data_IF_964773105475
#
_entry.id   IF_964773105475
#
_cell.length_a   1.000
_cell.length_b   1.000
_cell.length_c   1.000
_cell.angle_alpha   90.00
_cell.angle_beta   90.00
_cell.angle_gamma   90.00
#
_symmetry.space_group_name_H-M   'P 1'
#
loop_
_entity.id
_entity.type
_entity.pdbx_description
1 polymer ?
#
# COMPACT_ATOMS: atom_id res chain seq x y z
N UNK A 1 20.36 0.45 36.78
CA UNK A 1 20.87 0.36 38.38
C UNK A 1 20.48 -0.78 38.65
N UNK A 2 21.36 -1.27 40.05
CA UNK A 2 21.30 -2.57 40.38
C UNK A 2 19.49 -3.17 40.99
N UNK A 3 19.02 -1.89 41.43
CA UNK A 3 17.66 -2.52 41.57
C UNK A 3 16.79 -3.16 40.73
N UNK A 4 16.77 -2.14 38.80
CA UNK A 4 16.69 -2.76 38.15
C UNK A 4 17.05 -4.22 37.60
N UNK A 5 18.31 -4.62 37.95
CA UNK A 5 18.67 -5.91 37.69
C UNK A 5 18.59 -6.66 38.35
N UNK A 6 17.74 -6.85 39.81
CA UNK A 6 17.40 -7.64 40.59
C UNK A 6 16.19 -7.57 40.71
N UNK A 7 14.96 -6.41 39.96
CA UNK A 7 14.04 -7.03 39.73
C UNK A 7 13.20 -7.78 38.46
N UNK A 8 14.54 -7.42 37.65
CA UNK A 8 15.17 -8.22 36.34
C UNK A 8 14.79 -9.71 36.42
N UNK A 9 15.69 -9.70 37.36
CA UNK A 9 16.35 -11.27 37.93
C UNK A 9 15.09 -11.93 38.43
N UNK A 10 14.37 -11.58 39.46
CA UNK A 10 12.94 -12.03 39.93
C UNK A 10 12.14 -12.42 39.19
N UNK A 11 11.58 -11.17 37.88
CA UNK A 11 10.61 -11.70 37.10
C UNK A 11 11.03 -12.70 36.24
N UNK A 12 12.08 -12.66 35.38
CA UNK A 12 12.98 -13.32 34.67
C UNK A 12 12.61 -15.65 35.16
N UNK A 13 13.18 -15.19 36.76
CA UNK A 13 13.12 -16.52 37.51
C UNK A 13 12.07 -17.71 37.74
N UNK A 14 10.80 -16.58 37.46
CA UNK A 14 9.24 -16.67 37.87
C UNK A 14 9.23 -16.95 36.49
N UNK A 15 9.14 -16.30 35.70
CA UNK A 15 8.48 -16.46 33.83
C UNK A 15 9.40 -18.04 33.49
N UNK A 16 10.14 -18.26 33.76
CA UNK A 16 10.71 -19.05 32.77
C UNK A 16 10.74 -20.75 32.89
N UNK A 17 10.04 -20.28 34.80
CA UNK A 17 9.46 -21.84 35.76
C UNK A 17 8.22 -22.02 34.89
N UNK A 18 7.04 -21.24 34.46
CA UNK A 18 6.29 -21.70 33.72
C UNK A 18 6.43 -22.46 32.78
N UNK A 19 4.93 -23.38 32.47
CA UNK A 19 5.10 -24.38 30.92
C UNK A 19 5.00 -24.38 29.44
N UNK A 20 6.37 -24.88 29.17
CA UNK A 20 6.14 -24.17 27.66
C UNK A 20 7.23 -22.88 27.57
N UNK A 21 7.48 -22.27 28.22
CA UNK A 21 8.70 -21.33 27.98
C UNK A 21 9.67 -21.57 27.47
N UNK A 22 10.36 -22.24 28.99
CA UNK A 22 12.11 -22.57 29.05
C UNK A 22 12.90 -21.24 28.14
N UNK A 23 14.03 -21.61 28.57
CA UNK A 23 15.37 -20.79 28.54
C UNK A 23 15.18 -20.31 26.99
N UNK A 24 15.16 -21.10 26.21
CA UNK A 24 15.26 -20.42 24.61
C UNK A 24 13.88 -19.50 24.33
N UNK A 25 12.92 -19.51 24.60
CA UNK A 25 11.69 -18.95 24.46
C UNK A 25 11.74 -17.92 24.75
N UNK A 26 11.86 -17.80 25.76
CA UNK A 26 12.15 -16.65 27.34
C UNK A 26 12.90 -15.49 26.70
N UNK A 27 14.55 -16.22 26.20
CA UNK A 27 15.26 -15.25 25.72
C UNK A 27 15.27 -14.84 24.36
N UNK A 28 14.89 -15.97 23.71
CA UNK A 28 14.41 -15.22 22.39
C UNK A 28 13.05 -14.14 22.64
N UNK A 29 12.35 -14.00 23.04
CA UNK A 29 11.05 -13.08 23.19
C UNK A 29 12.00 -11.80 23.84
N UNK A 30 12.66 -11.99 24.81
CA UNK A 30 13.73 -10.71 24.86
C UNK A 30 14.27 -10.20 24.37
N UNK A 31 15.25 -11.21 23.11
CA UNK A 31 16.30 -10.02 22.53
C UNK A 31 15.33 -9.96 21.28
N UNK A 32 13.94 -10.10 21.15
CA UNK A 32 13.02 -9.60 20.06
C UNK A 32 12.53 -8.43 20.48
N UNK A 33 12.77 -8.58 21.70
CA UNK A 33 11.89 -7.28 22.62
C UNK A 33 12.81 -6.00 22.31
N UNK A 34 13.89 -6.22 22.85
CA UNK A 34 15.16 -5.31 22.84
C UNK A 34 16.45 -5.85 22.05
N UNK A 35 16.76 -5.99 20.92
CA UNK A 35 17.77 -6.78 20.46
C UNK A 35 19.50 -6.19 20.56
N UNK A 36 18.99 -5.08 21.25
CA UNK A 36 20.31 -4.41 21.80
C UNK A 36 20.76 -4.54 23.35
N UNK A 37 19.90 -4.88 23.58
CA UNK A 37 20.00 -5.28 25.14
C UNK A 37 20.35 -6.76 25.71
N UNK A 38 19.76 -7.48 25.15
CA UNK A 38 19.15 -8.76 25.28
C UNK A 38 19.94 -10.10 24.22
N UNK A 39 20.72 -10.76 24.57
CA UNK A 39 21.13 -11.91 23.66
C UNK A 39 20.26 -13.27 23.31
N UNK A 40 20.01 -13.38 22.82
CA UNK A 40 19.22 -14.81 22.21
C UNK A 40 19.87 -16.06 22.56
N UNK A 41 19.57 -17.26 23.60
CA UNK A 41 20.03 -18.36 23.42
C UNK A 41 20.12 -19.40 23.07
N UNK A 42 20.07 -19.35 21.64
CA UNK A 42 19.21 -20.31 20.88
C UNK A 42 20.46 -21.48 20.87
N UNK A 43 19.96 -22.58 19.88
CA UNK A 43 21.27 -23.64 20.09
C UNK A 43 22.29 -23.34 19.18
N UNK A 44 22.26 -22.29 18.59
CA UNK A 44 22.94 -21.61 17.02
C UNK A 44 24.00 -20.93 17.61
N UNK A 45 23.54 -20.26 18.36
CA UNK A 45 24.27 -19.20 19.55
C UNK A 45 24.69 -19.24 20.71
N UNK A 46 24.75 -20.99 20.95
CA UNK A 46 25.62 -21.60 22.01
C UNK A 46 26.16 -22.10 21.38
N UNK A 47 25.97 -22.89 20.31
CA UNK A 47 27.05 -23.49 19.88
C UNK A 47 28.19 -22.86 19.55
N UNK A 48 27.82 -21.16 18.75
CA UNK A 48 28.62 -20.63 18.66
C UNK A 48 29.54 -19.78 19.70
N UNK A 49 29.05 -19.84 20.60
CA UNK A 49 29.51 -19.17 21.96
C UNK A 49 30.86 -19.68 23.06
N UNK A 50 30.32 -21.48 22.72
CA UNK A 50 30.96 -22.52 22.91
C UNK A 50 31.86 -22.68 22.64
N UNK A 51 31.62 -23.61 21.29
CA UNK A 51 32.49 -24.13 20.69
C UNK A 51 33.00 -23.90 19.09
N UNK A 52 32.92 -22.30 18.87
CA UNK A 52 33.38 -21.35 17.83
C UNK A 52 35.01 -21.51 17.56
N UNK A 53 35.45 -21.12 19.39
CA UNK A 53 36.98 -20.67 19.68
C UNK A 53 37.33 -19.53 19.25
N UNK A 54 36.22 -18.63 18.61
CA UNK A 54 36.43 -17.08 18.81
C UNK A 54 35.96 -16.71 19.72
N UNK A 55 34.93 -17.21 20.64
CA UNK A 55 34.48 -16.44 21.66
C UNK A 55 35.89 -16.46 23.33
N UNK A 56 35.99 -15.89 23.63
CA UNK A 56 36.94 -15.87 25.01
C UNK A 56 36.66 -17.23 26.14
N UNK A 57 37.44 -17.62 26.54
CA UNK A 57 37.24 -19.26 26.98
C UNK A 57 36.49 -18.78 28.50
N UNK A 58 36.74 -17.29 29.02
CA UNK A 58 36.80 -17.24 30.54
C UNK A 58 34.82 -17.38 30.61
N UNK A 59 34.17 -16.67 29.48
CA UNK A 59 32.50 -16.80 28.91
C UNK A 59 32.27 -18.34 29.27
N UNK A 60 33.14 -19.49 29.24
CA UNK A 60 32.77 -20.50 28.89
C UNK A 60 32.84 -21.56 30.48
N UNK A 61 33.22 -20.59 31.62
CA UNK A 61 33.17 -21.05 32.83
C UNK A 61 32.15 -20.94 33.26
N UNK A 62 31.08 -20.05 32.72
CA UNK A 62 29.39 -20.47 33.24
C UNK A 62 28.95 -21.67 33.73
N UNK A 63 28.97 -22.47 34.17
CA UNK A 63 28.50 -23.44 34.79
C UNK A 63 27.47 -23.92 33.73
N UNK A 64 27.54 -24.85 32.84
CA UNK A 64 26.99 -26.07 32.19
C UNK A 64 25.28 -25.75 31.94
N UNK A 65 24.91 -24.85 30.38
CA UNK A 65 23.62 -24.58 29.88
C UNK A 65 23.52 -25.95 29.17
N UNK A 66 24.46 -26.72 29.84
CA UNK A 66 23.79 -28.37 29.19
C UNK A 66 22.39 -28.62 29.44
N UNK A 67 21.94 -28.90 28.32
CA UNK A 67 20.43 -28.96 27.91
C UNK A 67 19.12 -28.58 29.09
N UNK A 68 18.94 -27.23 28.37
CA UNK A 68 18.00 -26.20 28.19
C UNK A 68 17.08 -25.94 29.28
N UNK A 69 17.47 -26.51 30.87
CA UNK A 69 16.81 -26.61 31.95
C UNK A 69 17.37 -26.28 33.18
N UNK A 70 17.22 -24.83 33.44
CA UNK A 70 17.65 -23.99 34.96
C UNK A 70 18.67 -22.78 34.61
N UNK A 71 18.30 -22.27 33.47
CA UNK A 71 18.93 -20.93 33.21
C UNK A 71 18.69 -20.18 34.10
N UNK A 72 19.49 -19.50 35.43
CA UNK A 72 19.23 -18.50 36.33
C UNK A 72 19.17 -17.14 35.49
N UNK A 73 18.14 -16.12 36.27
CA UNK A 73 18.16 -14.60 35.55
C UNK A 73 19.85 -13.82 35.58
N UNK A 74 19.87 -14.22 37.26
CA UNK A 74 21.53 -13.87 37.77
C UNK A 74 22.48 -14.30 36.31
N UNK A 75 22.45 -15.60 35.67
CA UNK A 75 23.44 -16.17 34.63
C UNK A 75 22.84 -15.55 33.57
N UNK A 76 21.82 -15.50 33.59
CA UNK A 76 21.83 -14.51 31.77
C UNK A 76 22.27 -12.88 31.29
N UNK A 77 21.64 -12.08 32.90
CA UNK A 77 22.77 -11.40 32.95
C UNK A 77 23.70 -11.03 32.81
N UNK A 78 24.76 -11.99 33.64
CA UNK A 78 25.93 -12.54 33.36
C UNK A 78 26.86 -12.71 31.79
N UNK A 79 26.21 -13.16 31.39
CA UNK A 79 26.19 -13.58 30.07
C UNK A 79 26.16 -12.33 29.24
N UNK A 80 25.08 -11.75 29.57
CA UNK A 80 25.08 -10.19 28.78
C UNK A 80 26.42 -9.40 28.87
N UNK A 81 26.23 -9.09 30.11
CA UNK A 81 27.43 -8.20 30.70
C UNK A 81 28.79 -8.94 29.81
N UNK A 82 28.89 -10.17 30.06
CA UNK A 82 30.74 -10.55 29.67
C UNK A 82 30.47 -10.86 27.95
N UNK A 83 29.35 -10.67 26.65
CA UNK A 83 29.18 -10.79 25.61
C UNK A 83 29.23 -8.71 25.18
N UNK A 84 28.70 -8.32 26.12
CA UNK A 84 28.89 -6.91 25.88
C UNK A 84 30.25 -6.15 25.91
N UNK A 85 31.03 -6.72 26.76
CA UNK A 85 32.59 -6.62 27.09
C UNK A 85 33.65 -7.05 25.98
N UNK A 86 32.97 -8.31 25.73
CA UNK A 86 33.60 -8.75 24.24
C UNK A 86 33.42 -7.95 23.40
N UNK A 87 32.45 -7.44 22.75
CA UNK A 87 31.43 -7.04 21.78
C UNK A 87 32.80 -5.68 21.91
N UNK A 88 33.21 -4.79 23.22
CA UNK A 88 34.03 -3.66 23.29
C UNK A 88 35.61 -4.16 22.94
N UNK A 89 36.24 -4.96 22.40
CA UNK A 89 37.75 -5.66 22.20
C UNK A 89 37.78 -5.20 20.48
N UNK A 90 38.73 -4.41 20.19
CA UNK A 90 39.54 -3.99 19.18
C UNK A 90 39.25 -5.18 18.06
N UNK A 91 39.54 -6.42 18.50
CA UNK A 91 39.55 -7.70 17.62
C UNK A 91 37.94 -8.47 17.78
N UNK A 92 37.46 -7.60 18.38
CA UNK A 92 36.07 -8.68 18.63
C UNK A 92 35.00 -9.79 17.86
N UNK A 93 35.03 -10.70 17.67
CA UNK A 93 34.23 -11.26 16.64
C UNK A 93 32.98 -11.50 16.06
N UNK A 94 32.51 -10.43 16.64
CA UNK A 94 30.95 -9.57 16.62
C UNK A 94 31.13 -8.33 17.67
N UNK A 95 30.17 -6.98 17.17
CA UNK A 95 30.18 -5.99 17.35
C UNK A 95 28.79 -5.37 18.56
N UNK A 96 27.74 -6.42 18.07
CA UNK A 96 26.53 -6.22 19.10
C UNK A 96 26.19 -7.62 19.10
N UNK A 97 24.68 -7.60 19.78
CA UNK A 97 24.08 -8.94 20.19
C UNK A 97 22.99 -9.47 18.78
N UNK A 98 23.39 -8.38 17.51
CA UNK A 98 22.63 -8.81 15.93
C UNK A 98 23.68 -9.22 15.92
N UNK A 99 24.58 -8.68 15.51
CA UNK A 99 25.77 -9.62 14.94
C UNK A 99 26.15 -10.64 15.09
N UNK A 100 26.15 -10.58 16.79
CA UNK A 100 26.47 -12.29 17.20
C UNK A 100 25.57 -13.46 16.77
N UNK A 101 24.35 -12.87 16.66
CA UNK A 101 22.93 -13.40 16.28
C UNK A 101 23.67 -14.27 14.44
N UNK A 102 23.73 -13.27 14.10
CA UNK A 102 24.23 -13.91 12.65
C UNK A 102 25.14 -14.89 12.25
N UNK A 103 26.11 -13.55 12.72
CA UNK A 103 27.19 -14.87 12.96
C UNK A 103 27.32 -15.79 13.20
N UNK A 104 26.09 -16.39 14.17
CA UNK A 104 25.96 -17.76 14.91
C UNK A 104 25.44 -18.29 14.43
N UNK A 105 24.27 -18.37 13.34
CA UNK A 105 23.62 -18.73 12.60
C UNK A 105 24.27 -19.62 11.37
N UNK A 106 25.19 -18.45 10.86
CA UNK A 106 26.09 -18.80 9.36
C UNK A 106 27.04 -20.00 9.92
N UNK A 107 27.71 -19.67 11.27
CA UNK A 107 28.43 -20.42 11.85
C UNK A 107 28.03 -22.06 12.07
N UNK A 108 26.39 -22.44 12.38
CA UNK A 108 25.98 -23.54 12.38
C UNK A 108 25.73 -23.92 11.08
N UNK A 109 25.85 -23.18 9.99
CA UNK A 109 25.13 -23.59 8.49
C UNK A 109 26.70 -24.03 8.33
N UNK A 110 27.69 -23.40 8.53
CA UNK A 110 28.98 -23.96 7.92
C UNK A 110 29.73 -24.72 8.88
N UNK A 111 29.33 -25.40 10.36
CA UNK A 111 30.14 -26.25 10.84
C UNK A 111 29.76 -27.60 9.98
N UNK A 112 28.69 -27.49 9.18
CA UNK A 112 28.45 -28.64 8.56
C UNK A 112 29.27 -28.63 6.84
N UNK A 113 30.52 -28.01 6.86
CA UNK A 113 31.00 -27.93 5.44
C UNK A 113 32.40 -27.71 6.15
N UNK A 114 33.17 -27.93 6.42
CA UNK A 114 34.70 -27.65 6.67
C UNK A 114 35.54 -26.65 6.01
N UNK A 115 35.63 -25.41 6.37
CA UNK A 115 36.70 -24.68 6.32
C UNK A 115 37.11 -23.63 5.27
N UNK A 116 36.92 -22.34 5.74
CA UNK A 116 38.01 -21.71 5.18
C UNK A 116 37.29 -19.89 5.70
N UNK A 117 37.66 -19.91 6.63
CA UNK A 117 37.35 -18.32 7.47
C UNK A 117 38.14 -16.75 7.26
N UNK A 118 39.33 -16.77 6.70
CA UNK A 118 40.26 -15.76 6.36
C UNK A 118 40.11 -14.82 5.22
N UNK A 119 39.46 -15.60 3.84
CA UNK A 119 39.39 -15.29 2.50
C UNK A 119 38.34 -14.09 2.18
N UNK A 120 36.85 -14.20 3.14
CA UNK A 120 36.05 -13.75 2.80
C UNK A 120 35.46 -12.71 3.38
N UNK A 121 36.14 -11.69 4.55
CA UNK A 121 35.71 -10.55 5.02
C UNK A 121 35.93 -9.40 4.36
N UNK A 122 37.34 -9.34 3.18
CA UNK A 122 37.94 -8.64 2.11
C UNK A 122 37.35 -8.23 1.01
N UNK A 123 36.33 -9.27 0.78
CA UNK A 123 35.70 -9.28 -0.84
C UNK A 123 34.30 -8.87 -0.51
N UNK A 124 33.30 -8.69 0.50
CA UNK A 124 31.92 -7.83 0.51
C UNK A 124 32.03 -6.61 0.59
N UNK A 125 33.43 -5.50 0.61
CA UNK A 125 33.19 -4.59 1.08
C UNK A 125 33.89 -3.58 -0.60
N UNK A 126 33.88 -4.89 -1.80
CA UNK A 126 33.90 -4.99 -2.94
C UNK A 126 33.00 -5.49 -4.10
N UNK A 127 31.98 -6.66 -3.94
CA UNK A 127 30.92 -7.08 -4.39
C UNK A 127 30.03 -6.20 -4.32
N UNK A 128 30.24 -4.99 -5.27
CA UNK A 128 29.30 -4.23 -6.25
C UNK A 128 29.22 -5.19 -7.19
N UNK A 129 27.22 -5.67 -7.43
CA UNK A 129 26.57 -6.06 -8.80
C UNK A 129 27.47 -7.02 -9.31
N UNK A 130 27.25 -8.58 -8.24
CA UNK A 130 26.80 -9.92 -8.88
C UNK A 130 25.62 -10.02 -9.82
N UNK A 131 25.74 -10.03 -11.18
CA UNK A 131 24.40 -10.37 -11.90
C UNK A 131 23.04 -11.08 -11.61
N UNK A 132 21.87 -10.68 -11.00
CA UNK A 132 21.22 -11.47 -10.97
C UNK A 132 20.86 -12.38 -11.95
N UNK A 133 20.22 -13.71 -11.24
CA UNK A 133 19.63 -14.93 -12.61
C UNK A 133 19.14 -13.78 -13.86
N UNK A 134 19.41 -13.25 -15.30
CA UNK A 134 18.91 -12.64 -16.20
C UNK A 134 17.73 -13.78 -16.62
N UNK A 135 16.08 -13.06 -15.78
CA UNK A 135 14.86 -13.35 -16.33
C UNK A 135 15.23 -12.51 -17.62
N UNK A 136 15.30 -13.07 -19.12
CA UNK A 136 15.46 -12.47 -20.47
C UNK A 136 13.31 -12.42 -20.45
N UNK A 137 13.46 -10.76 -19.87
CA UNK A 137 12.46 -10.58 -20.19
C UNK A 137 11.92 -10.10 -22.02
N UNK A 138 11.15 -10.09 -22.63
CA UNK A 138 10.64 -9.99 -23.40
C UNK A 138 10.99 -8.34 -24.00
N UNK A 139 11.22 -8.42 -25.33
CA UNK A 139 12.59 -6.98 -25.65
C UNK A 139 11.02 -5.54 -25.16
N UNK A 140 9.69 -6.06 -24.95
CA UNK A 140 8.60 -5.16 -25.66
C UNK A 140 8.06 -5.19 -23.84
N UNK A 141 9.00 -5.21 -22.69
CA UNK A 141 8.05 -5.37 -21.20
C UNK A 141 8.22 -3.70 -20.95
N UNK A 142 7.50 -2.68 -20.24
CA UNK A 142 7.21 -1.63 -19.87
C UNK A 142 8.02 -2.07 -18.33
N UNK A 143 9.21 -1.15 -18.06
CA UNK A 143 9.91 -1.13 -16.61
C UNK A 143 8.91 -0.78 -15.84
N UNK A 144 8.44 -1.57 -14.78
CA UNK A 144 7.81 -0.90 -13.42
C UNK A 144 7.89 -0.41 -12.65
N UNK A 145 6.30 0.79 -12.72
CA UNK A 145 6.51 2.24 -12.04
C UNK A 145 5.10 2.16 -11.36
N UNK A 146 4.50 3.05 -10.40
CA UNK A 146 4.06 3.76 -9.48
C UNK A 146 3.18 5.04 -9.91
N UNK A 147 2.20 4.95 -10.54
CA UNK A 147 1.42 6.11 -10.99
C UNK A 147 -0.02 5.97 -10.40
N UNK A 148 -0.31 7.36 -9.59
CA UNK A 148 -1.99 7.50 -9.35
C UNK A 148 -2.20 9.06 -10.13
N UNK A 149 -3.36 8.21 -11.06
CA UNK A 149 -4.39 9.05 -11.59
C UNK A 149 -5.27 10.13 -10.85
N UNK A 150 -5.16 11.22 -10.75
CA UNK A 150 -5.92 11.92 -9.94
C UNK A 150 -6.75 12.61 -11.03
N UNK A 151 -8.08 13.11 -10.39
CA UNK A 151 -8.70 14.46 -10.81
C UNK A 151 -9.88 14.38 -10.22
N UNK A 152 -10.89 15.30 -11.34
CA UNK A 152 -12.30 15.12 -11.06
C UNK A 152 -12.99 13.97 -10.62
N UNK A 153 -14.43 14.19 -9.90
CA UNK A 153 -15.16 12.54 -10.33
C UNK A 153 -15.90 12.95 -11.92
N UNK A 154 -16.04 11.31 -12.67
CA UNK A 154 -15.72 11.51 -13.78
C UNK A 154 -15.32 12.04 -14.67
N UNK A 155 -13.78 12.14 -14.37
CA UNK A 155 -13.40 12.35 -15.57
C UNK A 155 -12.58 11.13 -16.14
N UNK A 156 -12.60 10.19 -16.13
CA UNK A 156 -12.74 8.63 -17.02
C UNK A 156 -11.31 8.06 -16.01
N UNK A 157 -10.75 8.67 -14.88
CA UNK A 157 -9.68 7.48 -14.57
C UNK A 157 -9.63 5.94 -14.53
N UNK A 158 -10.66 5.62 -14.25
CA UNK A 158 -10.86 3.78 -14.26
C UNK A 158 -11.12 3.74 -15.72
N UNK A 159 -11.75 4.23 -16.46
CA UNK A 159 -11.28 4.18 -17.58
C UNK A 159 -10.16 4.14 -18.87
N UNK A 160 -9.50 4.94 -18.52
CA UNK A 160 -8.21 5.03 -18.96
C UNK A 160 -7.51 4.37 -18.50
N UNK A 161 -7.38 3.45 -17.50
CA UNK A 161 -6.87 2.36 -16.61
C UNK A 161 -7.03 1.34 -17.89
N UNK A 162 -7.98 0.88 -17.75
CA UNK A 162 -8.53 0.03 -18.35
C UNK A 162 -7.60 -0.15 -19.92
N UNK A 163 -8.02 0.85 -20.17
CA UNK A 163 -7.56 1.47 -21.83
C UNK A 163 -6.00 1.09 -21.83
N UNK A 164 -5.13 1.14 -20.57
CA UNK A 164 -3.98 1.47 -20.74
C UNK A 164 -3.44 -0.55 -20.21
N UNK A 165 -4.70 -0.99 -19.76
CA UNK A 165 -4.32 -2.80 -19.30
C UNK A 165 -5.25 -3.41 -20.47
N UNK A 166 -6.00 -3.00 -21.66
CA UNK A 166 -6.48 -3.78 -22.37
C UNK A 166 -5.58 -4.69 -23.42
N UNK A 167 -4.81 -4.47 -23.25
CA UNK A 167 -3.67 -5.74 -23.97
C UNK A 167 -3.23 -6.65 -23.55
N UNK A 168 -3.08 -6.61 -22.16
CA UNK A 168 -2.59 -7.40 -21.11
C UNK A 168 -3.80 -8.52 -20.84
N UNK A 169 -3.42 -10.16 -20.37
CA UNK A 169 -4.47 -11.04 -20.28
C UNK A 169 -4.71 -10.73 -18.47
N UNK A 170 -6.33 -11.01 -18.64
CA UNK A 170 -6.40 -11.22 -17.17
C UNK A 170 -5.91 -11.65 -15.74
N UNK A 171 -5.36 -12.77 -16.05
CA UNK A 171 -4.55 -13.65 -15.04
C UNK A 171 -3.68 -12.64 -14.67
N UNK A 172 -3.12 -11.47 -15.38
CA UNK A 172 -1.40 -10.38 -14.78
C UNK A 172 -2.58 -9.10 -14.38
N UNK A 173 -3.79 -9.24 -14.06
CA UNK A 173 -4.73 -8.03 -13.15
C UNK A 173 -5.06 -8.17 -12.61
N UNK A 174 -4.73 -7.80 -11.25
CA UNK A 174 -5.19 -7.51 -9.56
C UNK A 174 -5.47 -6.36 -9.27
N UNK A 175 -7.12 -6.16 -9.48
CA UNK A 175 -7.81 -4.95 -9.21
C UNK A 175 -8.34 -4.79 -8.05
N UNK A 176 -8.30 -4.11 -7.10
CA UNK A 176 -8.81 -3.88 -5.88
C UNK A 176 -9.15 -2.49 -5.70
N UNK A 177 -10.12 -2.05 -4.68
CA UNK A 177 -10.73 -1.19 -4.47
C UNK A 177 -10.53 -0.78 -2.83
N UNK A 178 -9.94 0.62 -2.38
CA UNK A 178 -9.58 0.92 -1.25
C UNK A 178 -10.69 1.73 -0.54
N UNK A 179 -11.61 1.14 0.50
CA UNK A 179 -12.27 1.74 1.21
C UNK A 179 -11.84 1.94 3.02
N UNK A 180 -12.29 2.67 3.49
CA UNK A 180 -12.16 3.12 4.91
C UNK A 180 -11.40 1.92 5.77
N UNK A 181 -12.74 0.81 5.92
CA UNK A 181 -12.29 -0.57 6.55
C UNK A 181 -10.86 -1.52 5.75
N UNK A 182 -10.44 -0.94 4.50
CA UNK A 182 -9.50 -1.80 3.88
C UNK A 182 -8.16 -1.50 4.44
N UNK A 183 -7.84 -3.21 5.14
CA UNK A 183 -7.10 -3.04 5.90
C UNK A 183 -5.16 -3.87 5.20
N UNK A 184 -3.97 -3.88 5.84
CA UNK A 184 -2.68 -4.58 5.70
C UNK A 184 -3.09 -5.99 5.18
N UNK A 185 -4.03 -6.61 6.30
CA UNK A 185 -4.77 -7.98 6.06
C UNK A 185 -5.17 -8.03 5.04
N UNK A 186 -6.00 -7.55 4.48
CA UNK A 186 -6.54 -7.54 3.11
C UNK A 186 -5.77 -7.56 1.61
N UNK A 187 -4.64 -6.39 1.99
CA UNK A 187 -3.75 -6.45 0.50
C UNK A 187 -2.99 -7.18 1.02
N UNK A 188 -2.20 -7.15 1.61
CA UNK A 188 -1.04 -8.00 1.73
C UNK A 188 -1.24 -9.02 1.87
N UNK A 189 -2.15 -9.68 3.19
CA UNK A 189 -2.66 -11.38 3.62
C UNK A 189 -2.52 -11.49 5.29
N UNK A 190 -3.13 -12.28 5.35
CA UNK A 190 -2.82 -12.74 6.77
C UNK A 190 -3.00 -14.54 7.01
N UNK A 191 -2.78 -14.15 8.43
CA UNK A 191 -2.35 -16.19 8.64
C UNK A 191 -4.03 -16.52 9.00
N UNK A 192 -4.87 -17.47 8.59
CA UNK A 192 -6.45 -17.78 8.52
C UNK A 192 -5.85 -19.35 9.29
N UNK A 193 -6.69 -19.60 10.46
CA UNK A 193 -7.81 -21.18 10.58
C UNK A 193 -8.42 -21.69 9.68
N UNK A 194 -7.40 -22.56 9.09
CA UNK A 194 -8.31 -23.31 8.26
C UNK A 194 -8.72 -25.00 8.82
N UNK A 195 -9.62 -25.68 8.36
CA UNK A 195 -10.13 -27.20 8.65
C UNK A 195 -9.32 -27.80 7.74
N UNK A 196 -8.38 -28.88 8.19
CA UNK A 196 -7.82 -29.75 7.27
C UNK A 196 -9.00 -30.80 6.76
N UNK A 197 -8.76 -31.40 5.50
CA UNK A 197 -9.51 -32.61 5.45
C UNK A 197 -9.32 -33.87 6.53
N UNK A 198 -8.11 -33.72 7.32
CA UNK A 198 -7.99 -34.42 8.36
C UNK A 198 -9.15 -33.96 9.44
N UNK A 199 -10.13 -32.91 9.67
CA UNK A 199 -10.84 -32.17 10.50
C UNK A 199 -9.93 -31.44 11.34
N UNK A 200 -8.73 -31.10 11.61
CA UNK A 200 -7.53 -30.42 12.39
C UNK A 200 -7.87 -29.13 11.86
N UNK A 201 -7.45 -28.11 13.06
CA UNK A 201 -6.90 -27.00 12.29
C UNK A 201 -5.66 -26.86 11.88
N UNK A 202 -5.85 -26.15 11.61
CA UNK A 202 -4.72 -25.40 10.85
C UNK A 202 -4.47 -24.27 10.24
N UNK A 203 -3.13 -23.63 10.50
CA UNK A 203 -3.26 -21.61 10.34
C UNK A 203 -2.17 -21.71 9.06
N UNK A 204 -3.14 -21.11 7.73
CA UNK A 204 -2.45 -20.67 6.64
C UNK A 204 -2.35 -19.28 6.36
N UNK A 205 -1.38 -19.26 5.98
CA UNK A 205 -1.06 -18.09 5.43
C UNK A 205 -2.14 -17.25 4.03
N UNK A 206 -2.95 -16.85 3.97
CA UNK A 206 -4.24 -16.06 2.83
C UNK A 206 -3.41 -15.05 2.23
N UNK A 207 -2.71 -14.96 1.33
CA UNK A 207 -2.63 -14.06 0.25
C UNK A 207 -3.58 -13.03 0.05
N UNK A 208 -3.13 -11.48 -0.20
CA UNK A 208 -3.78 -10.62 -0.62
C UNK A 208 -3.16 -10.28 -1.92
N UNK A 209 -4.23 -9.23 -2.44
CA UNK A 209 -4.00 -8.85 -4.01
C UNK A 209 -2.07 -8.51 -4.46
N UNK A 210 -1.98 -7.61 -3.22
CA UNK A 210 -0.19 -7.22 -3.63
C UNK A 210 0.66 -8.18 -3.63
N UNK A 211 0.72 -9.35 -2.49
CA UNK A 211 1.43 -10.74 -2.78
C UNK A 211 1.06 -11.57 -3.94
N UNK A 212 0.11 -11.51 -4.53
CA UNK A 212 -0.57 -11.98 -5.68
C UNK A 212 0.41 -11.71 -6.93
N UNK A 213 0.58 -10.30 -6.79
CA UNK A 213 0.51 -9.81 -7.95
C UNK A 213 2.16 -10.09 -7.95
N UNK A 214 2.80 -9.96 -6.46
CA UNK A 214 4.24 -10.08 -6.53
C UNK A 214 4.57 -11.23 -7.24
N UNK A 215 4.17 -12.68 -6.22
CA UNK A 215 3.95 -13.75 -6.78
C UNK A 215 3.83 -14.11 -8.22
N UNK A 216 2.90 -13.65 -9.23
CA UNK A 216 2.32 -13.25 -10.67
C UNK A 216 3.78 -12.90 -11.32
N UNK A 217 4.16 -11.80 -11.11
CA UNK A 217 5.26 -11.00 -11.45
C UNK A 217 6.23 -11.94 -12.00
N UNK A 218 6.71 -12.55 -10.69
CA UNK A 218 8.37 -13.43 -10.32
C UNK A 218 7.85 -14.92 -11.59
N UNK A 219 6.81 -15.02 -11.75
CA UNK A 219 6.23 -16.32 -12.09
C UNK A 219 6.17 -16.32 -14.08
N UNK A 220 6.40 -14.97 -14.57
CA UNK A 220 5.90 -14.40 -15.90
C UNK A 220 6.75 -13.64 -16.48
N UNK A 221 7.00 -13.56 -17.50
CA UNK A 221 8.20 -12.68 -18.50
C UNK A 221 7.10 -11.85 -19.35
N UNK A 222 6.03 -10.89 -18.69
CA UNK A 222 5.29 -10.11 -19.29
C UNK A 222 4.55 -9.33 -17.96
N UNK A 223 3.93 -7.85 -18.58
CA UNK A 223 3.62 -7.21 -17.17
C UNK A 223 2.69 -7.73 -16.82
N UNK A 224 2.40 -7.46 -15.07
CA UNK A 224 1.69 -7.47 -14.29
C UNK A 224 0.79 -6.35 -13.69
N UNK A 225 0.10 -6.12 -13.68
CA UNK A 225 -0.51 -4.76 -12.88
C UNK A 225 -1.62 -4.95 -12.00
N UNK A 226 -1.20 -4.18 -10.91
CA UNK A 226 -1.81 -3.82 -10.39
C UNK A 226 -2.42 -2.77 -9.70
N UNK A 227 -3.76 -2.96 -9.85
CA UNK A 227 -4.68 -1.98 -10.09
C UNK A 227 -5.64 -1.19 -8.47
N UNK A 228 -5.73 -0.17 -8.12
CA UNK A 228 -5.77 0.66 -6.96
C UNK A 228 -6.86 1.67 -7.00
N UNK A 229 -8.16 0.98 -7.19
CA UNK A 229 -8.96 2.29 -6.79
C UNK A 229 -9.13 2.55 -5.86
N UNK A 230 -9.70 4.56 -6.11
CA UNK A 230 -10.11 5.17 -4.72
C UNK A 230 -8.68 5.17 -3.68
N UNK A 231 -7.61 5.21 -4.07
CA UNK A 231 -6.76 4.83 -2.97
C UNK A 231 -6.69 5.84 -1.77
N UNK A 232 -6.96 6.70 -2.01
CA UNK A 232 -7.10 8.36 -0.73
C UNK A 232 -8.65 7.60 0.29
N UNK A 233 -9.45 6.48 -0.27
CA UNK A 233 -10.94 6.21 0.40
C UNK A 233 -10.41 5.27 1.93
N UNK A 234 -9.36 4.74 1.65
CA UNK A 234 -8.27 3.81 2.51
C UNK A 234 -7.06 4.45 2.98
N UNK A 235 -6.70 4.43 4.45
CA UNK A 235 -5.32 4.85 5.06
C UNK A 235 -4.41 4.08 4.19
N UNK A 236 -4.22 4.27 2.96
CA UNK A 236 -3.05 3.51 2.14
C UNK A 236 -1.81 3.29 3.00
N UNK A 237 -0.96 4.74 3.57
CA UNK A 237 0.46 3.86 4.13
C UNK A 237 0.22 2.75 5.19
N UNK A 238 -1.09 2.96 6.12
CA UNK A 238 -1.20 2.27 6.81
C UNK A 238 -1.71 0.56 6.31
N UNK A 239 -2.23 0.59 4.91
CA UNK A 239 -2.33 -0.72 4.52
C UNK A 239 -1.29 -1.04 3.59
N UNK A 240 -0.22 -0.39 3.22
CA UNK A 240 0.71 -0.56 2.54
C UNK A 240 1.46 -1.51 3.51
N UNK A 241 1.86 -0.51 5.08
CA UNK A 241 2.40 -1.26 6.11
C UNK A 241 4.17 -0.94 5.83
N UNK A 242 4.81 -2.31 6.15
CA UNK A 242 6.18 -2.09 6.00
C UNK A 242 6.59 -1.99 4.88
N UNK A 243 5.96 -2.64 3.52
CA UNK A 243 5.85 -2.93 2.46
C UNK A 243 5.91 -1.72 1.44
N UNK A 244 5.35 -0.62 2.22
CA UNK A 244 5.31 1.08 1.23
C UNK A 244 6.77 1.35 0.92
N UNK A 245 7.71 0.50 1.50
CA UNK A 245 9.19 0.84 1.42
C UNK A 245 9.66 0.13 -0.07
N UNK A 246 8.83 -0.71 -0.53
CA UNK A 246 9.22 -1.17 -1.69
C UNK A 246 8.81 -1.04 -3.05
N UNK A 247 8.26 0.36 -3.08
CA UNK A 247 7.07 1.54 -3.81
C UNK A 247 8.67 2.74 -4.40
N UNK A 248 10.17 2.27 -3.77
CA UNK A 248 11.10 3.28 -4.23
C UNK A 248 11.46 2.09 -5.34
N UNK A 249 11.54 2.26 -6.73
CA UNK A 249 11.45 1.85 -7.52
C UNK A 249 13.64 2.43 -8.11
N UNK A 250 14.04 1.49 -8.66
CA UNK A 250 14.93 2.01 -9.62
C UNK A 250 15.02 2.31 -10.42
N UNK A 251 15.93 2.54 -11.77
CA UNK A 251 16.09 2.59 -13.08
C UNK A 251 15.44 1.42 -14.12
N UNK A 252 15.41 0.06 -13.51
CA UNK A 252 15.05 -0.35 -14.14
C UNK A 252 13.66 -0.97 -13.74
N UNK A 253 12.90 0.03 -12.85
CA UNK A 253 11.36 -0.49 -12.53
C UNK A 253 11.25 -1.34 -11.54
N UNK A 254 12.38 -2.04 -10.71
CA UNK A 254 12.77 -2.93 -9.45
C UNK A 254 12.61 -2.18 -8.07
N UNK A 255 12.42 -2.57 -7.45
CA UNK A 255 12.17 -2.09 -5.65
C UNK A 255 13.88 -2.07 -5.79
N UNK A 256 14.09 -0.57 -5.28
CA UNK A 256 16.27 -0.39 -4.54
C UNK A 256 16.44 -0.92 -3.53
N UNK A 257 15.11 -0.69 -2.79
CA UNK A 257 15.07 -0.69 -1.23
C UNK A 257 13.87 -2.00 -0.83
N UNK A 258 14.86 -3.81 -1.01
CA UNK A 258 14.44 -4.98 -0.73
C UNK A 258 13.87 -5.13 0.99
N UNK A 259 12.75 -5.80 1.57
CA UNK A 259 12.96 -5.09 2.96
C UNK A 259 12.44 -7.14 3.39
N UNK A 260 12.65 -7.44 4.81
CA UNK A 260 12.10 -8.68 5.50
C UNK A 260 11.01 -9.28 5.55
N UNK A 261 10.04 -9.95 5.00
CA UNK A 261 8.73 -10.33 5.32
C UNK A 261 8.51 -12.04 4.91
N UNK A 262 8.71 -12.64 6.24
CA UNK A 262 8.94 -14.05 6.12
C UNK A 262 7.46 -14.61 6.06
N UNK A 263 6.19 -14.40 6.14
CA UNK A 263 5.19 -14.98 5.53
C UNK A 263 4.75 -14.69 4.41
N UNK A 264 5.04 -13.77 3.98
CA UNK A 264 4.96 -13.80 2.03
C UNK A 264 6.21 -14.36 1.24
N UNK A 265 7.23 -14.24 1.67
CA UNK A 265 8.43 -14.95 1.24
C UNK A 265 8.24 -16.63 1.43
N UNK A 266 7.73 -16.84 2.81
CA UNK A 266 7.23 -18.50 2.64
C UNK A 266 6.05 -18.68 1.88
N UNK A 267 5.18 -17.71 1.60
CA UNK A 267 4.04 -18.12 0.44
C UNK A 267 4.42 -18.07 -0.95
N UNK A 268 5.17 -17.12 -1.50
CA UNK A 268 5.62 -16.89 -2.40
C UNK A 268 6.58 -18.10 -3.44
N UNK A 269 7.24 -19.02 -1.98
CA UNK A 269 8.14 -20.05 -2.26
C UNK A 269 9.63 -19.43 -2.16
N UNK A 270 10.22 -19.22 -1.47
CA UNK A 270 11.71 -19.04 -1.30
C UNK A 270 13.02 -18.98 -2.66
N UNK A 271 12.43 -20.28 -3.55
CA UNK A 271 12.82 -20.67 -4.76
C UNK A 271 12.86 -19.51 -6.02
N UNK A 272 12.28 -18.36 -5.35
CA UNK A 272 11.67 -17.59 -6.42
C UNK A 272 11.69 -16.23 -5.73
N UNK A 273 12.33 -15.55 -4.45
CA UNK A 273 12.92 -15.03 -3.50
C UNK A 273 13.96 -14.79 -2.87
N UNK A 274 15.15 -14.67 -2.77
CA UNK A 274 15.92 -14.73 -2.03
C UNK A 274 16.57 -14.73 -0.71
N UNK A 275 15.28 -14.67 0.38
CA UNK A 275 15.16 -14.19 1.81
C UNK A 275 14.76 -13.06 2.24
N UNK A 276 14.79 -11.85 0.68
CA UNK A 276 14.11 -10.91 0.43
C UNK A 276 12.85 -10.47 -0.08
N UNK A 277 12.00 -9.74 -0.05
CA UNK A 277 11.03 -9.10 -0.47
C UNK A 277 10.74 -8.29 -0.93
N UNK A 278 10.80 -8.04 -2.42
CA UNK A 278 10.85 -6.69 -3.49
C UNK A 278 9.69 -6.70 -4.47
N UNK A 279 9.33 -5.42 -5.09
CA UNK A 279 8.61 -5.65 -6.01
C UNK A 279 9.34 -5.99 -7.60
N UNK A 280 8.90 -6.68 -8.56
CA UNK A 280 9.39 -7.27 -9.69
C UNK A 280 9.57 -6.13 -10.68
N UNK A 281 11.05 -6.36 -11.75
CA UNK A 281 10.69 -4.80 -12.62
C UNK A 281 9.15 -4.93 -13.50
N UNK A 282 8.56 -6.22 -13.55
CA UNK A 282 7.49 -6.64 -14.28
C UNK A 282 6.03 -5.92 -13.79
N UNK A 283 6.31 -5.62 -12.38
CA UNK A 283 5.14 -5.13 -11.63
C UNK A 283 4.63 -3.72 -11.92
N UNK A 284 3.71 -3.33 -12.48
CA UNK A 284 3.31 -2.09 -12.41
C UNK A 284 2.33 -1.84 -11.67
N UNK A 285 2.59 -0.80 -10.41
CA UNK A 285 1.16 -0.39 -9.92
C UNK A 285 -0.14 1.08 -10.50
N UNK A 286 -0.61 0.63 -10.32
CA UNK A 286 -1.49 1.47 -10.97
C UNK A 286 -2.78 2.38 -10.23
N UNK A 287 -3.15 3.78 -9.42
CA UNK A 287 -3.99 3.71 -8.95
C UNK A 287 -4.75 4.79 -9.42
N UNK A 288 -6.22 5.44 -8.59
CA UNK A 288 -7.22 6.18 -8.95
C UNK A 288 -7.51 7.00 -7.90
N UNK A 289 -7.78 8.18 -8.37
CA UNK A 289 -7.62 9.24 -6.88
C UNK A 289 -8.53 9.98 -7.07
N UNK A 290 -9.81 10.25 -6.17
CA UNK A 290 -11.19 11.59 -6.60
C UNK A 290 -10.19 12.15 -6.02
N UNK A 291 -9.84 13.96 -6.28
CA UNK A 291 -9.55 14.68 -5.17
C UNK A 291 -10.78 15.75 -4.68
N UNK A 292 -12.30 15.32 -4.99
CA UNK A 292 -13.16 16.06 -4.62
C UNK A 292 -13.72 15.45 -3.49
N UNK A 293 -13.56 14.50 -3.10
CA UNK A 293 -14.19 13.63 -2.42
C UNK A 293 -14.25 14.25 -1.02
N UNK A 294 -15.43 14.13 -0.15
CA UNK A 294 -15.45 14.29 1.43
C UNK A 294 -14.62 12.98 2.26
N UNK A 295 -14.14 13.43 3.32
CA UNK A 295 -13.85 12.32 4.19
C UNK A 295 -12.79 11.19 3.59
N UNK A 296 -11.98 11.96 2.86
CA UNK A 296 -10.80 10.79 2.31
C UNK A 296 -9.68 11.11 3.28
N UNK A 297 -8.82 10.05 3.39
CA UNK A 297 -7.22 10.10 3.94
C UNK A 297 -6.36 10.76 3.13
N UNK A 298 -5.59 11.77 4.00
CA UNK A 298 -4.24 12.40 3.12
C UNK A 298 -3.25 11.16 3.01
N UNK A 299 -2.81 11.61 1.72
CA UNK A 299 -1.67 10.41 1.21
C UNK A 299 -0.13 11.34 2.05
N UNK A 300 0.33 10.98 3.12
CA UNK A 300 1.72 11.79 3.55
C UNK A 300 2.71 11.60 2.27
N UNK A 301 3.91 12.61 2.67
CA UNK A 301 4.59 12.97 1.98
C UNK A 301 5.84 12.36 1.85
N UNK A 302 5.95 11.39 2.39
CA UNK A 302 6.51 10.04 2.54
C UNK A 302 6.05 8.83 1.49
N UNK A 303 4.73 8.47 1.69
CA UNK A 303 4.57 8.16 0.63
C UNK A 303 3.94 8.49 -0.75
N UNK A 304 3.58 9.89 -0.72
CA UNK A 304 3.41 10.23 -2.52
C UNK A 304 5.14 10.34 -2.69
N UNK A 305 6.06 10.70 -1.93
CA UNK A 305 7.34 10.66 -3.23
C UNK A 305 7.66 9.31 -4.00
N UNK A 306 6.53 8.23 -3.55
CA UNK A 306 7.02 6.84 -4.21
C UNK A 306 6.41 6.86 -5.67
N UNK A 307 5.41 8.25 -5.82
CA UNK A 307 4.47 7.62 -6.57
C UNK A 307 4.75 8.90 -7.58
N UNK A 308 4.68 8.51 -9.09
CA UNK A 308 4.03 9.48 -10.10
C UNK A 308 3.04 10.10 -10.26
N UNK A 309 2.49 11.41 -10.50
CA UNK A 309 1.38 12.05 -10.07
C UNK A 309 0.66 12.20 -11.34
N UNK A 310 -0.35 12.04 -12.00
CA UNK A 310 -1.11 12.31 -13.42
C UNK A 310 -1.95 12.83 -13.48
N UNK A 311 -3.03 14.38 -13.59
CA UNK A 311 -3.93 14.60 -13.73
C UNK A 311 -4.76 13.94 -15.01
N UNK A 312 -5.67 13.47 -14.50
CA UNK A 312 -6.95 13.52 -15.68
C UNK A 312 -7.45 14.34 -15.55
N UNK A 313 -7.52 15.08 -17.03
CA UNK A 313 -8.31 16.19 -17.49
C UNK A 313 -9.01 16.46 -18.58
N UNK A 314 -10.73 16.33 -18.40
CA UNK A 314 -10.96 16.65 -19.55
C UNK A 314 -11.62 17.59 -19.92
N UNK A 315 -11.27 18.44 -21.02
CA UNK A 315 -10.90 19.58 -21.67
C UNK A 315 -11.48 18.99 -23.23
N UNK A 316 -12.67 18.48 -23.53
CA UNK A 316 -13.15 18.26 -24.46
C UNK A 316 -14.29 19.55 -25.14
N UNK A 317 -14.49 19.85 -26.42
CA UNK A 317 -14.99 20.47 -27.08
C UNK A 317 -16.26 19.58 -27.17
N UNK A 318 -17.32 19.84 -28.44
CA UNK A 318 -18.42 19.28 -28.27
C UNK A 318 -18.02 18.13 -29.92
N UNK A 319 -16.97 18.83 -30.66
CA UNK A 319 -16.80 18.00 -32.25
C UNK A 319 -15.73 16.73 -31.34
N UNK A 320 -15.01 16.70 -30.33
CA UNK A 320 -14.28 15.49 -29.67
C UNK A 320 -14.73 14.80 -28.39
N UNK A 321 -15.56 15.57 -27.61
CA UNK A 321 -16.18 14.39 -26.76
C UNK A 321 -16.39 13.10 -27.10
N UNK A 322 -16.26 11.77 -26.32
CA UNK A 322 -16.50 10.54 -26.37
C UNK A 322 -17.68 10.50 -26.68
N UNK A 323 -18.79 11.01 -25.95
CA UNK A 323 -20.07 10.62 -26.68
C UNK A 323 -20.29 11.59 -27.92
N UNK A 324 -20.50 11.27 -28.72
CA UNK A 324 -21.35 11.88 -30.25
C UNK A 324 -22.13 13.24 -29.09
N UNK A 325 -22.31 14.30 -30.18
CA UNK A 325 -23.60 15.51 -30.12
C UNK A 325 -24.37 15.23 -28.72
N UNK A 326 -24.88 15.30 -27.45
CA UNK A 326 -25.62 14.73 -26.71
C UNK A 326 -26.21 16.27 -25.86
N UNK A 327 -27.49 15.84 -25.74
CA UNK A 327 -28.07 17.30 -24.83
C UNK A 327 -27.92 16.66 -23.46
N UNK A 328 -28.34 17.93 -22.88
CA UNK A 328 -29.16 17.67 -21.32
C UNK A 328 -30.79 17.65 -21.49
N UNK A 329 -31.23 16.46 -20.77
CA UNK A 329 -32.51 16.28 -21.36
C UNK A 329 -33.95 17.68 -21.70
N UNK A 330 -34.60 17.42 -22.05
CA UNK A 330 -35.80 18.55 -22.51
C UNK A 330 -34.92 20.01 -22.63
N UNK A 331 -33.99 20.23 -22.82
CA UNK A 331 -33.00 20.98 -23.48
C UNK A 331 -32.61 21.02 -24.74
N UNK A 332 -32.18 22.47 -25.42
CA UNK A 332 -31.36 22.08 -26.73
C UNK A 332 -29.37 22.69 -25.89
N UNK A 333 -29.46 22.45 -25.13
CA UNK A 333 -27.72 22.65 -24.43
C UNK A 333 -27.18 21.42 -24.54
N UNK A 334 -25.85 21.45 -25.36
CA UNK A 334 -25.55 20.56 -25.48
C UNK A 334 -24.28 20.51 -24.25
N UNK A 335 -24.38 18.89 -23.63
CA UNK A 335 -24.11 18.07 -22.81
C UNK A 335 -22.05 19.29 -22.05
N UNK A 336 -21.44 19.03 -22.92
CA UNK A 336 -20.13 19.90 -23.11
C UNK A 336 -20.35 21.32 -22.43
N UNK A 337 -21.22 22.29 -23.09
CA UNK A 337 -21.60 23.47 -22.64
C UNK A 337 -22.38 23.86 -21.69
N UNK A 338 -23.06 22.47 -20.94
CA UNK A 338 -23.61 22.18 -19.85
C UNK A 338 -22.46 22.34 -18.46
N UNK A 339 -21.59 21.55 -18.69
CA UNK A 339 -20.83 21.16 -17.51
C UNK A 339 -19.57 21.96 -17.61
N UNK A 340 -18.99 22.94 -18.85
CA UNK A 340 -18.39 23.59 -18.86
C UNK A 340 -18.80 24.82 -18.70
N UNK A 341 -19.82 26.01 -18.81
CA UNK A 341 -20.46 26.58 -18.05
C UNK A 341 -21.10 26.58 -16.91
N UNK A 342 -21.20 25.41 -16.53
CA UNK A 342 -21.55 24.93 -14.70
C UNK A 342 -19.85 24.66 -14.35
N UNK A 343 -18.69 24.49 -14.47
CA UNK A 343 -17.27 24.57 -14.15
C UNK A 343 -16.91 26.18 -13.98
N UNK A 344 -17.14 26.78 -15.00
CA UNK A 344 -16.57 28.31 -14.91
C UNK A 344 -17.45 28.85 -13.94
N UNK A 345 -19.14 28.58 -13.72
CA UNK A 345 -19.30 29.04 -12.19
C UNK A 345 -18.86 28.85 -11.00
N UNK A 346 -18.66 27.47 -11.21
CA UNK A 346 -17.87 27.04 -9.38
C UNK A 346 -16.75 27.69 -9.24
N UNK A 347 -15.84 28.09 -10.40
CA UNK A 347 -14.54 28.73 -10.19
C UNK A 347 -14.61 30.07 -9.98
N UNK A 348 -15.55 31.00 -10.68
CA UNK A 348 -15.91 32.29 -10.96
C UNK A 348 -16.02 32.80 -9.63
N UNK A 349 -16.92 32.30 -8.99
CA UNK A 349 -17.25 32.70 -7.75
C UNK A 349 -16.45 32.79 -6.62
N UNK A 350 -15.47 32.84 -7.08
CA UNK A 350 -14.32 32.89 -5.97
C UNK A 350 -13.91 33.90 -5.15
N UNK A 351 -14.77 34.78 -4.60
CA UNK A 351 -14.67 35.76 -3.54
C UNK A 351 -15.21 35.04 -2.36
N UNK A 352 -14.11 34.59 -1.14
CA UNK A 352 -14.05 33.92 -0.06
C UNK A 352 -13.89 33.01 0.08
N UNK A 353 -12.91 31.90 -0.06
CA UNK A 353 -12.66 31.39 1.53
C UNK A 353 -12.52 29.88 1.21
N UNK A 354 -13.17 29.26 0.09
CA UNK A 354 -13.57 27.88 -0.23
C UNK A 354 -12.65 27.46 -1.60
N UNK A 355 -12.08 26.00 -0.88
CA UNK A 355 -11.50 25.02 -2.38
C UNK A 355 -12.78 24.78 -3.41
N UNK A 356 -13.35 25.63 -3.88
CA UNK A 356 -14.27 25.09 -5.53
C UNK A 356 -13.49 24.13 -6.29
N UNK A 357 -12.29 24.58 -6.70
CA UNK A 357 -11.72 23.57 -7.64
C UNK A 357 -12.10 22.22 -8.16
N UNK A 358 -12.00 21.58 -6.61
CA UNK A 358 -12.15 19.95 -6.66
C UNK A 358 -13.52 19.58 -6.49
N UNK A 359 -14.65 21.38 -6.70
CA UNK A 359 -16.10 20.42 -6.54
C UNK A 359 -16.33 20.14 -7.90
N UNK A 360 -15.72 20.72 -8.94
CA UNK A 360 -16.26 20.76 -10.30
C UNK A 360 -16.35 18.94 -10.63
N UNK A 361 -16.67 19.16 -12.27
CA UNK A 361 -17.18 18.02 -12.67
C UNK A 361 -16.53 17.18 -13.92
N UNK A 362 -16.02 16.16 -14.13
CA UNK A 362 -15.75 15.45 -15.36
C UNK A 362 -16.83 14.97 -16.29
N UNK A 363 -16.12 15.38 -17.64
CA UNK A 363 -16.67 15.05 -18.54
C UNK A 363 -17.46 13.86 -18.64
N UNK A 364 -17.21 13.12 -17.98
CA UNK A 364 -18.09 11.42 -17.99
C UNK A 364 -19.05 11.40 -16.48
N UNK A 365 -19.20 12.35 -15.72
CA UNK A 365 -20.13 12.61 -14.67
C UNK A 365 -21.62 12.26 -14.91
N UNK A 366 -22.06 12.59 -15.73
CA UNK A 366 -23.64 11.66 -16.43
C UNK A 366 -23.14 11.12 -17.12
N UNK A 367 -23.92 9.39 -17.24
CA UNK A 367 -23.82 8.65 -18.19
C UNK A 367 -24.25 9.09 -19.49
N UNK A 368 -23.85 8.67 -20.57
CA UNK A 368 -24.36 9.07 -22.22
C UNK A 368 -26.28 8.25 -22.33
N UNK A 369 -26.50 7.54 -21.34
CA UNK A 369 -27.69 6.97 -21.00
C UNK A 369 -28.84 8.02 -20.58
N UNK A 370 -28.58 8.74 -19.62
CA UNK A 370 -28.92 9.57 -18.77
C UNK A 370 -29.11 11.17 -20.21
N UNK A 371 -28.53 11.18 -21.46
CA UNK A 371 -28.53 12.61 -21.60
C UNK A 371 -29.46 12.28 -23.12
N UNK A 372 -30.33 13.03 -24.14
CA UNK A 372 -30.91 13.02 -25.01
C UNK A 372 -29.61 12.96 -26.13
N UNK A 373 -30.27 12.63 -27.19
CA UNK A 373 -29.53 12.19 -28.74
C UNK A 373 -30.07 13.36 -29.49
N UNK A 374 -31.16 14.10 -29.38
CA UNK A 374 -31.74 15.48 -29.92
C UNK A 374 -32.05 16.58 -28.90
N UNK A 375 -31.61 17.73 -29.74
CA UNK A 375 -31.98 19.15 -28.67
C UNK A 375 -34.03 18.92 -28.39
N UNK A 376 -34.18 19.07 -27.69
CA UNK A 376 -35.68 19.30 -26.62
C UNK A 376 -36.09 17.88 -26.75
N UNK A 377 -35.30 16.65 -26.63
CA UNK A 377 -35.75 15.77 -26.71
C UNK A 377 -36.23 15.45 -25.06
N UNK A 378 -37.38 14.68 -24.72
CA UNK A 378 -38.29 14.69 -23.38
C UNK A 378 -38.59 13.66 -23.33
N UNK A 379 -37.99 12.75 -22.80
CA UNK A 379 -37.33 11.30 -21.47
C UNK A 379 -37.98 12.09 -20.79
N UNK A 380 -38.94 11.59 -19.70
CA UNK A 380 -38.70 11.99 -18.54
C UNK A 380 -38.33 10.92 -17.69
N UNK A 381 -37.35 9.46 -18.30
CA UNK A 381 -37.20 8.67 -17.28
C UNK A 381 -35.34 9.00 -17.69
N UNK A 382 -35.25 9.92 -18.64
CA UNK A 382 -33.81 10.20 -18.57
C UNK A 382 -33.53 11.85 -18.20
N UNK A 383 -34.29 12.39 -17.96
CA UNK A 383 -34.74 13.21 -16.97
C UNK A 383 -34.41 12.91 -15.39
N UNK A 384 -35.00 12.15 -15.30
CA UNK A 384 -35.27 12.13 -13.52
C UNK A 384 -33.91 11.37 -13.40
N UNK A 385 -32.75 10.45 -14.20
CA UNK A 385 -31.30 10.29 -13.92
C UNK A 385 -30.43 10.76 -13.72
N UNK A 386 -31.15 12.02 -15.24
CA UNK A 386 -29.78 13.07 -14.77
C UNK A 386 -30.50 14.52 -13.85
N UNK A 387 -31.97 14.62 -13.30
CA UNK A 387 -31.81 15.58 -11.89
C UNK A 387 -31.53 14.81 -10.93
N UNK A 388 -31.65 13.43 -10.64
CA UNK A 388 -31.05 12.42 -8.87
C UNK A 388 -29.47 12.69 -8.74
N UNK A 389 -28.74 12.53 -10.34
CA UNK A 389 -27.16 12.41 -10.07
C UNK A 389 -26.48 14.01 -10.29
N UNK A 390 -27.42 15.01 -10.93
CA UNK A 390 -26.71 16.26 -11.07
C UNK A 390 -27.24 17.28 -10.65
N UNK A 391 -28.64 17.58 -10.47
CA UNK A 391 -28.91 18.31 -9.18
C UNK A 391 -28.55 18.02 -7.73
N UNK A 392 -28.73 16.91 -7.33
CA UNK A 392 -28.18 15.88 -6.01
C UNK A 392 -26.89 16.96 -5.48
N UNK A 393 -25.97 16.41 -6.72
CA UNK A 393 -24.45 16.30 -6.60
C UNK A 393 -24.10 17.83 -5.95
N UNK A 394 -24.90 18.65 -7.41
CA UNK A 394 -25.03 20.06 -7.20
C UNK A 394 -25.48 21.04 -6.04
N UNK A 395 -26.44 20.25 -5.27
CA UNK A 395 -27.22 20.79 -4.19
C UNK A 395 -26.26 20.69 -3.10
N UNK A 396 -26.00 18.98 -2.82
CA UNK A 396 -25.75 18.40 -2.00
C UNK A 396 -23.99 18.91 -1.44
N UNK A 397 -23.26 18.79 -2.77
CA UNK A 397 -21.58 19.02 -2.31
C UNK A 397 -21.42 20.00 -3.12
N UNK A 398 -21.62 20.70 -4.08
CA UNK A 398 -20.96 21.79 -4.64
C UNK A 398 -21.80 23.30 -3.91
N UNK A 399 -22.67 23.41 -3.71
CA UNK A 399 -23.65 24.41 -3.24
C UNK A 399 -24.06 24.29 -1.70
N UNK A 400 -23.10 23.18 -1.02
CA UNK A 400 -23.62 22.83 0.00
C UNK A 400 -23.67 24.03 0.98
N UNK A 401 -23.13 25.28 1.28
CA UNK A 401 -23.20 26.37 2.20
C UNK A 401 -23.97 27.77 1.33
N UNK A 402 -24.06 27.68 0.21
CA UNK A 402 -24.92 28.46 -0.51
C UNK A 402 -25.22 28.38 -1.56
N UNK A 403 -26.88 28.11 -1.66
CA UNK A 403 -27.56 27.96 -2.56
C UNK A 403 -27.61 28.70 -3.74
N UNK A 404 -27.42 30.15 -3.81
CA UNK A 404 -27.73 30.65 -4.23
C UNK A 404 -26.66 30.88 -5.45
N UNK A 405 -25.75 30.71 -5.58
CA UNK A 405 -24.62 31.01 -5.94
C UNK A 405 -24.81 29.54 -7.17
N UNK A 406 -25.63 28.83 -7.44
CA UNK A 406 -26.15 28.12 -8.08
C UNK A 406 -27.38 28.24 -8.88
N UNK A 407 -28.61 27.80 -7.77
CA UNK A 407 -29.63 27.30 -8.11
C UNK A 407 -30.64 29.26 -8.07
N UNK A 408 -31.26 29.03 -8.54
CA UNK A 408 -32.74 30.19 -8.48
C UNK A 408 -33.00 29.91 -6.80
N UNK A 409 -33.50 31.53 -6.44
CA UNK A 409 -33.83 31.80 -5.15
C UNK A 409 -35.17 31.08 -5.14
N UNK A 410 -36.03 30.43 -6.52
CA UNK A 410 -37.29 30.51 -6.64
C UNK A 410 -37.64 28.82 -5.72
N UNK A 411 -36.56 28.10 -6.30
CA UNK A 411 -36.35 26.68 -5.50
C UNK A 411 -35.63 26.59 -4.27
N UNK A 412 -36.44 26.44 -2.72
CA UNK A 412 -35.96 26.32 -1.57
C UNK A 412 -35.57 24.93 -1.49
N UNK A 413 -35.90 24.11 -1.97
CA UNK A 413 -35.34 22.27 -1.37
C UNK A 413 -34.43 21.62 -2.66
N UNK A 414 -34.07 20.72 -2.29
CA UNK A 414 -33.99 19.85 -3.39
C UNK A 414 -34.95 19.18 -3.45
N UNK A 415 -35.84 19.02 -3.20
CA UNK A 415 -37.22 18.36 -3.97
C UNK A 415 -37.67 19.69 -5.01
N UNK A 416 -37.88 20.46 -4.48
CA UNK A 416 -38.29 21.89 -5.45
C UNK A 416 -37.23 21.88 -6.70
N UNK A 417 -36.14 22.07 -6.38
CA UNK A 417 -35.06 22.35 -7.62
C UNK A 417 -35.29 20.85 -8.60
N UNK A 418 -35.30 19.80 -8.06
CA UNK A 418 -35.59 18.48 -8.64
C UNK A 418 -37.27 18.38 -9.69
N UNK A 419 -37.84 19.23 -8.88
CA UNK A 419 -39.05 18.89 -9.89
C UNK A 419 -39.43 20.05 -10.57
N UNK A 420 -38.86 21.31 -10.35
CA UNK A 420 -38.07 22.46 -11.40
C UNK A 420 -37.62 21.84 -13.05
N UNK A 421 -36.56 21.16 -12.53
CA UNK A 421 -35.90 20.03 -13.59
C UNK A 421 -37.06 19.31 -14.45
N UNK A 422 -37.79 18.37 -13.93
CA UNK A 422 -38.88 17.65 -14.22
C UNK A 422 -39.89 17.96 -15.37
N UNK A 423 -40.04 19.66 -14.42
CA UNK A 423 -41.09 20.31 -15.01
C UNK A 423 -41.30 20.32 -17.00
N UNK A 424 -42.15 20.30 -17.60
CA UNK A 424 -42.44 20.55 -19.25
C UNK A 424 -42.01 22.49 -19.21
N UNK A 425 -41.65 22.42 -20.51
CA UNK A 425 -40.80 24.11 -20.72
C UNK A 425 -39.06 24.27 -20.35
N UNK A 426 -38.79 24.97 -19.68
CA UNK A 426 -37.37 25.32 -19.54
C UNK A 426 -36.76 24.34 -18.39
N UNK A 427 -36.15 23.72 -18.36
CA UNK A 427 -35.30 22.84 -17.12
C UNK A 427 -34.63 23.61 -16.38
N UNK A 428 -33.69 24.69 -17.05
CA UNK A 428 -32.50 24.96 -16.70
C UNK A 428 -32.94 26.49 -15.52
N UNK A 429 -34.05 26.82 -15.86
CA UNK A 429 -34.64 27.81 -15.02
C UNK A 429 -34.59 27.54 -13.54
N UNK A 430 -33.95 26.61 -13.32
CA UNK A 430 -33.65 26.16 -11.36
C UNK A 430 -32.36 26.88 -11.51
N UNK A 431 -31.63 26.91 -12.57
CA UNK A 431 -30.33 27.93 -12.09
C UNK A 431 -30.17 29.20 -12.41
N UNK A 432 -29.13 29.62 -11.67
CA UNK A 432 -28.86 31.47 -11.44
C UNK A 432 -28.01 31.78 -12.05
N UNK A 433 -28.29 31.14 -13.19
CA UNK A 433 -27.49 31.96 -14.08
C UNK A 433 -27.69 30.92 -16.04
N UNK A 434 -27.76 31.58 -17.02
CA UNK A 434 -27.91 30.79 -18.35
C UNK A 434 -26.86 29.80 -18.55
N UNK A 435 -26.87 28.84 -19.50
CA UNK A 435 -26.19 28.15 -20.03
C UNK A 435 -26.25 28.76 -21.75
N UNK A 436 -26.83 29.71 -22.33
CA UNK A 436 -27.28 30.07 -23.30
C UNK A 436 -26.04 31.06 -24.12
N UNK A 437 -24.77 31.64 -23.37
CA UNK A 437 -24.09 32.52 -23.55
C UNK A 437 -22.72 31.70 -23.77
N UNK A 438 -22.00 31.63 -25.11
CA UNK A 438 -21.56 31.43 -25.74
C UNK A 438 -20.90 32.36 -26.61
N UNK A 439 -20.73 33.65 -25.74
CA UNK A 439 -20.12 34.89 -26.53
C UNK A 439 -18.97 35.07 -25.06
#
# INVERSE_FOLDING_TARGET
DEESKEEFIKWFDIVIKQGAVGSYNLTKGLYWFEPSVFVCLDGNTIDYIYNSGQVPSDIKTLSSIEKYKGLKGSDYINIIERLTEVAKIEDSPFEDFVELYHISYHYAKNSEKKGQYEEFILNETSIIYEAEPEIIFDANITPGHNTIYYGLPGCGKSYMVDKLTEKVEEKNKFRVTFHQDYSYSDFIGQIMPVIGEDGRLTYDFKAGPFTLAIEKALKTNTNVYLIIEEINRGNAPSIFGDTFQLLDRDDKGKSEYPITHSEVIKYINSSLMKEKLYIPQNLIILATMNTSDQNVFTLDTAFKRRWDFEEVTNNYTDDDHPYELVYVPGTNVSWTRFYETLNKRIINKADSNFGFEDKRIGAFFIKKTSLSKTPNENDSKKAKRFAHKMIEYLWNDVAKFDKSKIFSSDYQTLSDAIQGFLEPGNPLKIFSFNFADGN
#
